data_IF_528204450691
#
_entry.id   IF_528204450691
#
_cell.length_a   1.000
_cell.length_b   1.000
_cell.length_c   1.000
_cell.angle_alpha   90.00
_cell.angle_beta   90.00
_cell.angle_gamma   90.00
#
_symmetry.space_group_name_H-M   'P 1'
#
loop_
_entity.id
_entity.type
_entity.pdbx_description
1 polymer ?
#
# COMPACT_ATOMS: atom_id res chain seq x y z
N UNK A 1 11.72 18.72 17.67
CA UNK A 1 11.11 17.79 16.39
C UNK A 1 12.11 16.95 16.16
N UNK A 2 12.26 15.47 16.10
CA UNK A 2 12.99 14.86 15.97
C UNK A 2 13.41 14.45 14.52
N UNK A 3 14.71 13.94 14.04
CA UNK A 3 14.35 14.11 12.16
C UNK A 3 13.87 12.46 12.38
N UNK A 4 13.29 12.52 11.52
CA UNK A 4 12.48 11.38 10.47
C UNK A 4 13.29 10.24 9.97
N UNK A 5 13.25 8.88 10.41
CA UNK A 5 13.95 8.10 10.28
C UNK A 5 13.63 7.82 8.98
N UNK A 6 12.38 7.44 8.40
CA UNK A 6 11.77 7.27 7.29
C UNK A 6 10.59 8.29 6.67
N UNK A 7 10.64 9.05 5.30
CA UNK A 7 9.86 10.01 5.06
C UNK A 7 9.44 9.69 3.66
N UNK A 8 7.80 9.06 3.30
CA UNK A 8 7.66 8.94 1.84
C UNK A 8 6.65 10.03 1.83
N UNK A 9 6.59 10.18 0.68
CA UNK A 9 5.68 11.61 -0.37
C UNK A 9 5.12 10.67 -1.30
N UNK A 10 3.42 10.98 -1.17
CA UNK A 10 3.15 10.81 -2.64
C UNK A 10 2.70 8.93 -2.86
N UNK A 11 2.68 8.95 -2.14
CA UNK A 11 2.63 7.21 -1.49
C UNK A 11 1.45 6.55 -2.89
N UNK A 12 1.59 6.01 -4.17
CA UNK A 12 0.90 4.93 -5.11
C UNK A 12 1.02 3.82 -5.27
N UNK A 13 0.06 2.96 -4.59
CA UNK A 13 0.58 1.60 -4.64
C UNK A 13 -0.38 1.04 -5.44
N UNK A 14 -0.53 0.42 -6.71
CA UNK A 14 -1.09 -0.61 -7.45
C UNK A 14 -0.81 -2.09 -7.49
N UNK A 15 -1.84 -3.08 -6.90
CA UNK A 15 -2.22 -4.20 -6.78
C UNK A 15 -2.47 -4.87 -8.29
N UNK A 16 -1.46 -5.95 -8.71
CA UNK A 16 -2.26 -6.27 -9.98
C UNK A 16 -1.28 -5.80 -11.81
N UNK A 17 -2.00 -6.46 -12.58
CA UNK A 17 -1.19 -6.24 -13.74
C UNK A 17 -2.25 -5.46 -15.13
N UNK A 18 -1.86 -4.89 -15.66
CA UNK A 18 -2.63 -3.93 -16.64
C UNK A 18 -4.05 -3.57 -16.64
N UNK A 19 -4.86 -3.53 -17.11
CA UNK A 19 -6.20 -2.43 -16.80
C UNK A 19 -6.72 -3.44 -15.82
N UNK A 20 -6.87 -4.81 -14.85
CA UNK A 20 -7.12 -5.31 -13.92
C UNK A 20 -6.74 -4.48 -12.48
N UNK A 21 -5.51 -3.98 -12.70
CA UNK A 21 -4.97 -3.20 -11.57
C UNK A 21 -5.95 -2.94 -10.66
N UNK A 22 -5.43 -2.77 -9.59
CA UNK A 22 -6.38 -1.82 -8.50
C UNK A 22 -5.60 -0.38 -8.04
N UNK A 23 -5.58 0.59 -7.52
CA UNK A 23 -4.98 1.06 -6.76
C UNK A 23 -5.81 0.96 -5.27
N UNK A 24 -4.59 1.05 -4.12
CA UNK A 24 -4.45 0.46 -3.18
C UNK A 24 -4.26 1.42 -2.52
N UNK A 25 -3.34 2.25 -2.81
CA UNK A 25 -3.14 3.52 -1.78
C UNK A 25 -3.15 4.72 -2.68
N UNK A 26 -3.48 5.41 -2.84
CA UNK A 26 -3.72 7.11 -3.39
C UNK A 26 -3.23 8.06 -2.97
N UNK A 27 -1.85 8.69 -3.24
CA UNK A 27 -1.18 10.01 -2.84
C UNK A 27 -1.17 10.21 -1.21
N UNK A 28 -0.64 8.84 -0.56
CA UNK A 28 -0.15 9.18 0.80
C UNK A 28 1.22 9.53 0.83
N UNK A 29 1.06 10.49 2.26
CA UNK A 29 2.18 10.96 3.37
C UNK A 29 2.47 10.57 4.08
N UNK A 30 3.73 9.73 4.20
CA UNK A 30 3.96 8.84 5.92
C UNK A 30 5.16 9.15 6.42
N UNK A 31 5.11 9.23 7.20
CA UNK A 31 6.64 9.82 8.14
C UNK A 31 6.84 9.27 9.46
N UNK A 32 7.83 8.39 9.44
CA UNK A 32 8.59 7.43 10.87
C UNK A 32 9.66 8.03 11.47
N UNK A 33 9.08 8.45 12.85
CA UNK A 33 10.47 8.68 13.87
C UNK A 33 10.87 7.13 14.19
N UNK A 34 11.84 7.55 14.94
CA UNK A 34 12.76 6.54 15.49
C UNK A 34 11.79 6.27 16.94
N UNK A 35 11.61 4.88 17.14
CA UNK A 35 11.13 3.98 17.99
C UNK A 35 9.23 3.87 18.00
N UNK A 36 9.03 4.49 16.46
CA UNK A 36 7.56 4.02 15.97
C UNK A 36 7.35 3.32 15.33
N UNK A 37 5.92 2.35 15.26
CA UNK A 37 5.78 1.07 14.12
C UNK A 37 4.72 1.47 13.79
N UNK A 38 4.68 2.25 12.09
CA UNK A 38 3.62 2.44 11.27
C UNK A 38 2.94 1.00 10.82
N UNK A 39 1.55 0.64 10.41
CA UNK A 39 1.34 -0.33 9.81
C UNK A 39 -0.02 0.08 9.05
N UNK A 40 -0.09 -0.70 7.90
CA UNK A 40 -1.01 0.20 6.78
C UNK A 40 -2.23 -0.73 7.09
N UNK A 41 -3.32 -0.92 7.10
CA UNK A 41 -4.48 -1.81 7.52
C UNK A 41 -5.31 -1.01 6.20
N UNK A 42 -6.07 -2.04 5.14
CA UNK A 42 -6.60 -1.77 4.65
C UNK A 42 -7.47 -2.96 4.35
N UNK A 43 -8.93 -2.74 4.14
CA UNK A 43 -10.05 -4.14 3.98
C UNK A 43 -9.45 -5.00 2.71
N UNK A 44 -8.93 -5.85 2.58
CA UNK A 44 -8.26 -6.70 1.23
C UNK A 44 -9.76 -6.87 0.78
N UNK A 45 -9.80 -5.99 -0.29
CA UNK A 45 -11.07 -6.51 -1.46
C UNK A 45 -10.58 -8.10 -2.04
N UNK A 46 -11.64 -9.07 -1.59
CA UNK A 46 -11.46 -10.42 -2.18
C UNK A 46 -11.17 -10.52 -3.73
N UNK A 47 -10.17 -10.37 -4.12
CA UNK A 47 -10.09 -11.01 -5.46
C UNK A 47 -10.24 -12.75 -5.62
N UNK A 48 -11.80 -12.44 -6.38
CA UNK A 48 -12.44 -13.31 -6.75
C UNK A 48 -11.67 -14.55 -7.88
N UNK A 49 -10.44 -15.06 -7.98
CA UNK A 49 -9.27 -15.53 -8.98
C UNK A 49 -10.08 -17.15 -9.07
N UNK A 50 -10.30 -17.16 -9.63
CA UNK A 50 -11.03 -18.83 -10.18
C UNK A 50 -10.37 -19.34 -11.25
N UNK A 51 -9.81 -20.34 -10.45
CA UNK A 51 -8.73 -20.89 -10.82
C UNK A 51 -9.21 -21.92 -12.27
N UNK A 52 -8.37 -22.09 -13.19
CA UNK A 52 -9.60 -22.90 -14.12
C UNK A 52 -8.51 -24.20 -14.55
N UNK A 53 -8.37 -25.32 -14.21
CA UNK A 53 -7.43 -26.39 -14.18
C UNK A 53 -7.84 -26.47 -15.91
N UNK A 54 -7.11 -26.52 -16.57
CA UNK A 54 -7.14 -27.21 -18.19
C UNK A 54 -6.53 -29.20 -17.33
#
# INVERSE_FOLDING_TARGET
MTTPVLEIRNLDVDYGLGDEAVRAVRDVNLTLHRGEVLGLAGRAAAASRRWRTA
#
